data_IF_410832687976
#
_entry.id   IF_410832687976
#
_cell.length_a   1.000
_cell.length_b   1.000
_cell.length_c   1.000
_cell.angle_alpha   90.00
_cell.angle_beta   90.00
_cell.angle_gamma   90.00
#
_symmetry.space_group_name_H-M   'P 1'
#
loop_
_entity.id
_entity.type
_entity.pdbx_description
1 polymer ?
#
# COMPACT_ATOMS: atom_id res chain seq x y z
N UNK A 1 -24.39 11.54 -8.64
CA UNK A 1 -25.09 13.26 -8.73
C UNK A 1 -26.53 13.34 -8.84
N UNK A 2 -27.29 12.86 -9.48
CA UNK A 2 -28.93 13.29 -8.70
C UNK A 2 -29.04 13.38 -7.76
N UNK A 3 -28.61 12.65 -6.47
CA UNK A 3 -28.78 12.77 -4.64
C UNK A 3 -27.92 14.43 -4.88
N UNK A 4 -27.01 14.44 -5.36
CA UNK A 4 -26.16 16.19 -4.74
C UNK A 4 -27.11 16.49 -5.57
N UNK A 5 -28.01 16.89 -6.74
CA UNK A 5 -28.63 17.95 -7.32
C UNK A 5 -29.75 17.67 -6.29
N UNK A 6 -30.38 16.96 -6.16
CA UNK A 6 -31.64 17.25 -4.85
C UNK A 6 -31.44 17.94 -3.64
N UNK A 7 -30.21 17.78 -3.07
CA UNK A 7 -30.08 18.77 -1.85
C UNK A 7 -30.04 19.65 -2.65
N UNK A 8 -28.69 20.10 -3.53
CA UNK A 8 -28.52 21.58 -3.84
C UNK A 8 -29.75 22.24 -4.24
N UNK A 9 -30.97 21.67 -4.82
CA UNK A 9 -32.18 22.45 -5.26
C UNK A 9 -32.78 23.05 -3.72
N UNK A 10 -33.06 22.08 -2.74
CA UNK A 10 -33.71 22.05 -1.88
C UNK A 10 -33.05 22.71 -0.56
N UNK A 11 -31.83 22.70 -1.04
CA UNK A 11 -31.05 23.97 0.29
C UNK A 11 -31.18 25.32 -0.57
N UNK A 12 -30.85 25.57 -1.71
CA UNK A 12 -30.88 26.43 -2.95
C UNK A 12 -32.74 27.42 -2.33
N UNK A 13 -33.73 26.86 -2.10
CA UNK A 13 -35.37 27.49 -1.44
C UNK A 13 -34.75 27.84 -0.57
N UNK A 14 -33.99 27.40 0.18
CA UNK A 14 -33.73 27.96 1.85
C UNK A 14 -32.72 29.26 1.41
N UNK A 15 -32.11 29.49 0.57
CA UNK A 15 -31.38 30.51 0.39
C UNK A 15 -29.83 30.29 0.78
N UNK A 16 -29.06 28.77 0.68
CA UNK A 16 -28.18 28.37 0.68
C UNK A 16 -27.91 27.67 -0.21
N UNK A 17 -26.28 27.65 -0.49
CA UNK A 17 -25.56 27.31 -1.52
C UNK A 17 -24.92 26.07 -1.61
N UNK A 18 -24.68 24.90 -1.87
CA UNK A 18 -23.87 23.31 -1.81
C UNK A 18 -22.84 23.17 -3.33
N UNK A 19 -22.04 22.85 -2.46
CA UNK A 19 -20.76 23.05 -3.49
C UNK A 19 -20.48 21.27 -3.46
N UNK A 20 -19.79 20.43 -4.34
CA UNK A 20 -19.00 19.86 -4.63
C UNK A 20 -17.42 20.49 -4.07
N UNK A 21 -16.67 19.92 -3.21
CA UNK A 21 -15.53 20.27 -2.27
C UNK A 21 -14.26 18.92 -2.60
N UNK A 22 -13.07 19.64 -2.38
CA UNK A 22 -11.79 18.52 -1.65
C UNK A 22 -11.52 17.90 -3.25
N UNK A 23 -11.25 16.23 -2.94
CA UNK A 23 -10.73 15.87 -3.78
C UNK A 23 -11.62 15.38 -5.19
N UNK A 24 -13.03 15.45 -5.07
CA UNK A 24 -13.55 15.93 -6.31
C UNK A 24 -13.56 16.91 -7.55
N UNK A 25 -13.36 18.34 -6.76
CA UNK A 25 -13.02 18.94 -7.51
C UNK A 25 -12.19 19.13 -8.18
N UNK A 26 -10.99 18.31 -7.80
CA UNK A 26 -9.17 18.67 -8.53
C UNK A 26 -9.51 17.22 -9.20
N UNK A 27 -10.13 16.21 -8.98
CA UNK A 27 -10.07 14.99 -10.00
C UNK A 27 -10.86 14.92 -11.16
N UNK A 28 -12.11 15.74 -11.07
CA UNK A 28 -12.31 16.37 -12.41
C UNK A 28 -12.10 17.28 -12.87
N UNK A 29 -11.40 18.51 -12.52
CA UNK A 29 -10.26 19.14 -13.68
C UNK A 29 -9.43 18.18 -13.97
N UNK A 30 -8.79 17.01 -13.21
CA UNK A 30 -7.63 16.46 -13.95
C UNK A 30 -8.40 15.45 -14.51
N UNK A 31 -9.65 14.89 -15.11
CA UNK A 31 -10.22 14.11 -15.87
C UNK A 31 -10.55 12.95 -15.29
N UNK A 32 -10.05 12.63 -14.14
CA UNK A 32 -9.76 11.41 -13.44
C UNK A 32 -11.19 10.94 -12.76
N UNK A 33 -11.73 9.67 -12.92
CA UNK A 33 -13.09 9.49 -12.23
C UNK A 33 -12.61 9.29 -10.93
N UNK A 34 -13.60 9.39 -10.60
CA UNK A 34 -14.06 9.39 -8.90
C UNK A 34 -14.96 8.97 -8.56
N UNK A 35 -15.43 8.22 -7.68
CA UNK A 35 -16.59 8.15 -6.94
C UNK A 35 -17.01 8.43 -6.01
N UNK A 36 -16.15 9.16 -4.91
CA UNK A 36 -16.13 9.69 -3.60
C UNK A 36 -16.91 11.08 -4.06
N UNK A 37 -18.03 11.31 -3.75
CA UNK A 37 -18.70 12.71 -3.76
C UNK A 37 -18.85 13.40 -2.32
N UNK A 38 -17.75 14.60 -1.43
CA UNK A 38 -17.82 15.20 -0.77
C UNK A 38 -18.72 16.66 -1.33
N UNK A 39 -19.50 16.87 -0.50
CA UNK A 39 -20.42 18.26 -0.77
C UNK A 39 -20.19 18.72 0.41
N UNK A 40 -20.42 20.43 0.35
CA UNK A 40 -20.31 21.37 1.46
C UNK A 40 -21.79 22.17 1.49
N UNK A 41 -22.29 22.48 2.49
CA UNK A 41 -24.02 23.12 2.14
C UNK A 41 -23.11 24.26 3.18
N UNK A 42 -23.56 25.78 2.68
CA UNK A 42 -23.29 27.12 3.12
C UNK A 42 -24.74 27.89 2.97
N UNK A 43 -24.69 28.91 4.23
CA UNK A 43 -25.71 29.54 4.05
C UNK A 43 -27.08 29.65 4.65
N UNK A 44 -27.12 28.61 5.28
CA UNK A 44 -28.74 27.77 6.41
C UNK A 44 -28.00 27.20 7.28
N UNK A 45 -28.69 27.09 8.17
CA UNK A 45 -28.54 26.60 9.99
C UNK A 45 -28.13 24.97 9.96
N UNK A 46 -27.51 23.95 10.89
CA UNK A 46 -27.66 22.89 10.92
C UNK A 46 -29.25 22.49 11.03
N UNK A 47 -29.97 22.64 11.79
CA UNK A 47 -31.36 21.99 11.65
C UNK A 47 -32.15 22.13 10.39
N UNK A 48 -31.79 23.23 9.79
CA UNK A 48 -32.83 23.66 8.42
C UNK A 48 -32.24 22.45 7.45
N UNK A 49 -30.68 22.26 7.50
CA UNK A 49 -29.76 21.00 6.64
C UNK A 49 -30.47 20.00 7.19
N UNK A 50 -30.31 19.01 8.44
CA UNK A 50 -30.83 18.09 8.85
C UNK A 50 -32.85 18.00 8.32
N UNK A 51 -33.63 19.11 8.35
CA UNK A 51 -34.88 18.90 8.03
C UNK A 51 -34.91 18.80 7.06
N UNK A 52 -34.07 19.29 5.87
CA UNK A 52 -33.89 18.87 4.62
C UNK A 52 -33.40 17.58 4.20
N UNK A 53 -32.28 16.99 4.80
CA UNK A 53 -31.83 15.75 4.45
C UNK A 53 -32.70 14.65 4.99
N UNK A 54 -33.62 14.66 6.35
CA UNK A 54 -34.57 13.80 6.69
C UNK A 54 -35.54 13.84 5.28
N UNK A 55 -35.91 14.92 4.57
CA UNK A 55 -36.81 14.42 3.79
C UNK A 55 -36.61 13.67 2.65
N UNK A 56 -35.04 13.87 2.05
CA UNK A 56 -34.68 12.94 1.41
C UNK A 56 -34.33 11.37 1.82
N UNK A 57 -33.97 11.36 2.69
CA UNK A 57 -33.68 9.53 2.92
C UNK A 57 -33.56 9.53 4.28
N UNK A 58 -33.17 8.48 4.66
CA UNK A 58 -32.43 8.05 6.23
C UNK A 58 -31.18 8.78 6.75
N UNK A 59 -30.91 9.71 7.14
CA UNK A 59 -30.29 10.32 7.59
C UNK A 59 -28.96 9.56 9.14
N UNK A 60 -27.91 9.88 8.68
CA UNK A 60 -26.94 8.97 9.55
C UNK A 60 -25.96 10.06 9.91
N UNK A 61 -26.31 10.45 11.25
CA UNK A 61 -25.50 11.52 11.89
C UNK A 61 -23.71 10.89 12.55
N UNK A 62 -22.52 10.75 11.55
CA UNK A 62 -21.71 10.41 11.85
C UNK A 62 -20.86 11.07 12.59
N UNK A 63 -21.09 12.49 12.89
CA UNK A 63 -20.34 13.25 13.94
C UNK A 63 -21.42 14.43 13.64
N UNK A 64 -22.45 14.18 14.14
CA UNK A 64 -23.07 15.38 14.30
C UNK A 64 -22.53 16.74 14.85
N UNK A 65 -22.17 17.03 16.39
CA UNK A 65 -20.72 18.06 16.54
C UNK A 65 -20.06 18.48 15.64
N UNK A 66 -19.78 17.70 14.74
CA UNK A 66 -18.92 18.04 13.79
C UNK A 66 -19.16 18.53 12.44
N UNK A 67 -21.18 18.82 11.84
CA UNK A 67 -21.39 18.91 10.81
C UNK A 67 -21.26 18.22 9.80
N UNK A 68 -21.04 16.86 10.04
CA UNK A 68 -20.59 15.98 8.98
C UNK A 68 -22.10 14.77 8.94
N UNK A 69 -22.30 14.67 8.00
CA UNK A 69 -24.02 13.61 7.59
C UNK A 69 -23.69 12.64 6.61
N UNK A 70 -24.28 11.70 6.43
CA UNK A 70 -24.43 10.84 5.24
C UNK A 70 -25.61 10.52 5.19
N UNK A 71 -26.41 9.88 3.70
CA UNK A 71 -27.61 9.58 3.33
C UNK A 71 -27.59 7.98 3.21
N UNK A 72 -28.05 7.24 3.99
CA UNK A 72 -28.14 5.87 4.11
C UNK A 72 -28.32 5.32 2.51
N UNK A 73 -28.03 4.65 1.88
CA UNK A 73 -27.81 3.77 0.35
C UNK A 73 -27.00 4.99 -0.41
N UNK A 74 -26.61 5.93 -0.17
CA UNK A 74 -25.90 7.10 -0.74
C UNK A 74 -24.54 6.96 -0.90
N UNK A 75 -23.24 7.04 -1.79
CA UNK A 75 -22.08 6.96 -1.44
C UNK A 75 -21.64 8.83 -0.84
N UNK A 76 -21.89 9.61 -0.48
CA UNK A 76 -22.70 11.12 -0.18
C UNK A 76 -21.99 11.33 0.92
N UNK A 77 -20.90 12.25 1.08
CA UNK A 77 -20.55 12.77 1.93
C UNK A 77 -21.02 14.31 2.09
N UNK A 78 -21.86 14.62 3.65
CA UNK A 78 -22.50 16.25 3.65
C UNK A 78 -21.51 16.76 4.53
N UNK A 79 -20.90 18.05 4.41
CA UNK A 79 -20.47 18.46 5.66
C UNK A 79 -20.97 19.71 4.97
N UNK A 80 -20.55 20.72 6.69
CA UNK A 80 -21.46 22.07 7.02
C UNK A 80 -19.53 22.85 6.98
N UNK A 81 -19.45 24.39 6.48
CA UNK A 81 -18.38 24.37 7.18
C UNK A 81 -18.18 25.05 8.40
N UNK A 82 -17.01 24.75 8.83
CA UNK A 82 -16.52 24.58 10.64
C UNK A 82 -15.08 25.64 11.03
N UNK A 83 -15.54 25.96 11.93
CA UNK A 83 -14.13 26.76 12.81
C UNK A 83 -13.81 25.88 13.31
N UNK A 84 -12.26 25.46 13.77
CA UNK A 84 -11.77 24.86 14.29
C UNK A 84 -10.06 25.77 15.51
N UNK A 85 -11.25 25.68 16.59
CA UNK A 85 -10.28 26.72 17.72
C UNK A 85 -9.47 25.60 18.70
N UNK A 86 -8.07 25.83 18.56
CA UNK A 86 -6.57 25.03 19.56
C UNK A 86 -7.50 25.80 20.97
N UNK A 87 -7.36 24.95 21.77
CA UNK A 87 -7.59 25.34 23.40
C UNK A 87 -6.41 24.72 24.25
N UNK A 88 -5.22 23.86 23.20
CA UNK A 88 -4.01 23.53 24.25
C UNK A 88 -3.05 22.98 22.96
N UNK A 89 -1.87 22.26 23.47
CA UNK A 89 -0.89 21.76 22.66
C UNK A 89 -0.79 20.22 21.98
N UNK A 90 -1.83 20.05 21.54
CA UNK A 90 -2.25 18.60 21.35
C UNK A 90 -3.62 18.36 19.96
N UNK A 91 -3.13 17.24 19.15
CA UNK A 91 -4.40 17.08 18.29
C UNK A 91 -6.01 16.68 18.81
N UNK A 92 -6.39 16.50 19.95
CA UNK A 92 -7.08 16.37 20.92
C UNK A 92 -7.72 17.53 21.46
N UNK A 93 -7.33 18.53 21.55
CA UNK A 93 -8.03 19.63 21.98
C UNK A 93 -8.33 21.17 21.22
N UNK A 94 -8.80 20.49 20.19
CA UNK A 94 -10.01 21.67 18.92
C UNK A 94 -11.08 21.76 19.53
N UNK A 95 -11.88 22.62 19.68
CA UNK A 95 -12.98 22.91 19.98
C UNK A 95 -13.23 23.16 18.52
N UNK A 96 -14.53 22.47 17.64
CA UNK A 96 -14.95 22.22 16.67
C UNK A 96 -16.45 23.30 16.64
N UNK A 97 -16.40 24.39 16.03
CA UNK A 97 -17.76 25.12 15.86
C UNK A 97 -18.04 25.27 14.48
N UNK A 98 -19.53 24.89 13.77
CA UNK A 98 -20.13 24.73 12.74
C UNK A 98 -20.88 26.28 12.58
N UNK A 99 -20.01 26.55 10.97
CA UNK A 99 -20.22 27.78 11.13
C UNK A 99 -20.58 28.06 9.58
N UNK A 100 -21.75 27.59 9.19
CA UNK A 100 -22.59 27.83 7.83
C UNK A 100 -22.44 29.08 7.00
N UNK A 101 -22.01 30.09 7.61
CA UNK A 101 -21.94 31.95 7.33
C UNK A 101 -20.61 31.96 7.00
N UNK A 102 -19.29 31.57 7.51
CA UNK A 102 -17.92 31.85 7.45
C UNK A 102 -17.23 32.27 6.28
N UNK A 103 -17.59 31.84 5.43
CA UNK A 103 -17.50 32.32 3.98
C UNK A 103 -16.48 31.27 3.21
N UNK A 104 -16.34 31.27 2.01
CA UNK A 104 -15.84 30.33 1.20
C UNK A 104 -14.19 30.81 1.43
N UNK A 105 -13.46 31.53 1.55
CA UNK A 105 -12.04 31.33 1.64
C UNK A 105 -11.70 30.86 3.29
N UNK A 106 -12.26 31.40 4.55
CA UNK A 106 -12.14 30.83 5.61
C UNK A 106 -12.54 29.50 5.49
N UNK A 107 -13.62 28.78 5.06
CA UNK A 107 -14.23 27.34 5.19
C UNK A 107 -13.37 26.92 4.42
N UNK A 108 -12.33 27.24 3.48
CA UNK A 108 -11.27 26.81 2.92
C UNK A 108 -9.73 26.17 3.00
N UNK A 109 -9.57 27.62 3.97
CA UNK A 109 -8.11 27.94 4.69
C UNK A 109 -7.76 26.77 5.89
N UNK A 110 -8.38 25.75 6.33
CA UNK A 110 -8.15 24.63 7.07
C UNK A 110 -7.73 23.71 5.95
N UNK A 111 -8.09 23.38 4.83
CA UNK A 111 -7.46 22.25 3.74
C UNK A 111 -6.21 22.23 3.87
N UNK A 112 -5.74 21.09 3.06
CA UNK A 112 -4.31 20.96 2.90
C UNK A 112 -3.69 21.71 1.72
N UNK A 113 -4.12 21.47 0.74
CA UNK A 113 -3.55 22.28 -0.32
C UNK A 113 -4.53 22.69 -1.21
N UNK A 114 -3.99 23.35 -2.20
CA UNK A 114 -4.23 24.64 -2.69
C UNK A 114 -5.23 23.68 -3.77
N UNK A 115 -5.00 22.97 -4.47
CA UNK A 115 -5.25 21.91 -4.97
C UNK A 115 -6.72 21.60 -4.73
N UNK A 116 -7.23 21.01 -3.29
CA UNK A 116 -8.28 20.03 -2.84
C UNK A 116 -8.82 21.49 -2.04
N UNK A 117 -8.57 22.74 -1.95
CA UNK A 117 -9.32 24.16 -1.37
C UNK A 117 -10.39 24.55 -2.56
N UNK A 118 -10.10 24.18 -3.54
CA UNK A 118 -11.39 24.38 -5.08
C UNK A 118 -12.96 24.01 -4.26
N UNK A 119 -13.83 24.38 -4.78
CA UNK A 119 -15.28 24.54 -4.34
C UNK A 119 -15.92 24.57 -6.11
N UNK A 120 -16.86 23.65 -6.33
CA UNK A 120 -17.93 23.98 -7.60
C UNK A 120 -19.00 23.88 -7.14
N UNK A 121 -19.84 25.15 -7.68
CA UNK A 121 -21.49 24.85 -7.17
C UNK A 121 -22.09 23.62 -7.73
N UNK A 122 -22.85 23.13 -7.32
CA UNK A 122 -23.77 21.87 -7.86
C UNK A 122 -24.93 22.07 -8.74
N UNK A 123 -25.27 23.84 -8.61
CA UNK A 123 -25.85 23.39 -9.70
C UNK A 123 -25.52 24.21 -10.82
N UNK A 124 -24.75 25.19 -10.41
CA UNK A 124 -24.08 26.33 -11.72
C UNK A 124 -23.05 25.72 -12.21
N UNK A 125 -22.36 25.24 -11.86
CA UNK A 125 -21.12 24.62 -11.74
C UNK A 125 -20.02 25.82 -11.90
N UNK A 126 -20.49 26.36 -11.14
CA UNK A 126 -19.16 27.59 -10.68
C UNK A 126 -18.10 27.11 -9.66
N UNK A 127 -16.72 27.70 -10.69
CA UNK A 127 -16.10 26.96 -9.61
C UNK A 127 -15.41 28.80 -8.41
N UNK A 128 -15.45 28.57 -7.20
CA UNK A 128 -14.78 28.76 -6.25
C UNK A 128 -13.24 28.28 -6.35
N UNK A 129 -12.34 29.22 -6.76
CA UNK A 129 -11.14 28.74 -6.19
C UNK A 129 -9.88 30.35 -5.48
N UNK A 130 -9.94 30.23 -4.18
CA UNK A 130 -9.55 31.21 -3.57
C UNK A 130 -8.38 31.23 -2.94
N UNK A 131 -7.55 30.07 -3.26
CA UNK A 131 -6.17 29.76 -3.37
C UNK A 131 -5.41 29.39 -4.54
N UNK A 132 -5.86 30.11 -5.27
CA UNK A 132 -5.18 29.63 -6.33
C UNK A 132 -4.95 28.44 -7.22
N UNK A 133 -5.78 27.30 -6.75
CA UNK A 133 -6.01 25.66 -6.85
C UNK A 133 -5.61 25.14 -8.34
N UNK A 134 -6.63 25.80 -8.83
CA UNK A 134 -6.49 26.01 -10.78
C UNK A 134 -5.20 26.10 -11.52
N UNK A 135 -4.61 27.43 -10.94
CA UNK A 135 -2.73 27.27 -11.43
C UNK A 135 -2.03 26.20 -10.91
N UNK A 136 -2.45 26.15 -9.76
CA UNK A 136 -1.06 24.66 -8.76
C UNK A 136 -1.40 23.58 -10.16
N UNK A 137 -2.52 23.36 -10.09
CA UNK A 137 -3.04 22.35 -10.49
C UNK A 137 -2.00 21.85 -12.07
N UNK A 138 -2.50 23.29 -12.72
CA UNK A 138 -2.14 23.24 -14.27
C UNK A 138 -0.74 23.32 -14.05
N UNK A 139 -0.21 23.98 -13.49
CA UNK A 139 1.59 23.83 -12.85
C UNK A 139 2.13 22.74 -12.34
N UNK A 140 1.33 21.30 -12.36
CA UNK A 140 1.62 20.58 -11.16
C UNK A 140 2.60 20.52 -9.96
N UNK A 141 1.85 21.67 -8.95
CA UNK A 141 2.24 22.02 -7.91
C UNK A 141 1.82 21.41 -6.65
N UNK A 142 2.21 21.05 -5.82
CA UNK A 142 2.03 21.03 -4.53
C UNK A 142 1.89 21.82 -3.61
N UNK A 143 1.20 23.28 -3.20
CA UNK A 143 1.47 23.94 -2.61
C UNK A 143 0.14 23.66 -1.37
N UNK A 144 1.06 23.67 0.08
CA UNK A 144 -0.13 23.82 1.55
C UNK A 144 -0.48 25.57 1.14
N UNK A 145 -1.91 25.81 1.57
CA UNK A 145 -2.68 26.65 1.95
C UNK A 145 -1.92 28.11 2.77
N UNK A 146 -2.21 27.33 3.91
CA UNK A 146 -1.30 28.44 5.26
C UNK A 146 -0.85 27.62 6.42
N UNK A 147 0.38 27.82 6.26
CA UNK A 147 1.41 27.64 7.16
C UNK A 147 0.59 27.16 8.78
N UNK A 148 -0.09 27.80 9.72
CA UNK A 148 -0.45 27.31 10.41
C UNK A 148 -1.44 26.65 10.71
N UNK A 149 -2.79 26.52 9.74
CA UNK A 149 -3.21 24.99 9.54
C UNK A 149 -2.90 24.19 9.44
N UNK A 150 -1.84 24.41 8.34
CA UNK A 150 -1.18 23.12 7.95
C UNK A 150 -0.08 22.31 9.13
N UNK A 151 0.35 23.09 9.64
CA UNK A 151 0.87 23.03 10.95
C UNK A 151 -0.04 21.82 11.82
N UNK A 152 -1.20 22.15 11.96
CA UNK A 152 -2.19 21.37 12.75
C UNK A 152 -2.69 20.04 12.87
N UNK A 153 -2.21 19.58 11.31
CA UNK A 153 -2.17 17.71 11.07
C UNK A 153 -1.03 17.29 10.84
N UNK A 154 0.24 16.93 11.33
CA UNK A 154 1.30 16.40 10.67
C UNK A 154 1.15 14.92 10.03
N UNK A 155 -0.15 14.55 9.55
CA UNK A 155 -0.28 13.14 8.77
C UNK A 155 -0.58 14.47 7.06
N UNK A 156 -0.54 15.64 7.37
CA UNK A 156 -0.28 16.06 5.76
C UNK A 156 1.12 15.93 5.39
N UNK A 157 2.01 15.82 6.07
CA UNK A 157 3.52 15.39 5.42
C UNK A 157 2.71 14.46 4.60
N UNK A 158 2.93 12.89 5.15
CA UNK A 158 2.58 11.75 4.27
C UNK A 158 1.87 11.92 3.15
N UNK A 159 0.99 12.93 3.31
CA UNK A 159 -0.04 13.21 2.54
C UNK A 159 0.63 14.06 1.33
N UNK A 160 1.49 15.01 1.11
CA UNK A 160 2.25 16.17 0.43
C UNK A 160 2.86 14.89 -0.47
N UNK A 161 3.34 13.78 0.65
CA UNK A 161 4.50 13.06 -0.33
C UNK A 161 3.55 12.00 -1.57
N UNK A 162 2.19 11.33 -0.69
CA UNK A 162 1.69 10.50 -1.36
C UNK A 162 0.70 11.37 -2.30
N UNK A 163 0.69 12.52 -2.46
CA UNK A 163 -0.30 13.32 -3.95
C UNK A 163 1.03 13.58 -4.78
N UNK A 164 2.04 13.80 -4.44
CA UNK A 164 3.34 14.22 -4.92
C UNK A 164 3.26 12.64 -5.79
N UNK A 165 3.67 11.64 -5.60
CA UNK A 165 3.68 10.55 -6.50
C UNK A 165 2.33 10.11 -6.43
N UNK A 166 1.00 10.36 -6.20
CA UNK A 166 -0.04 10.14 -6.97
C UNK A 166 -0.35 10.71 -8.29
N UNK A 167 0.39 11.68 -8.30
CA UNK A 167 -0.14 12.52 -9.98
C UNK A 167 1.55 12.73 -10.24
N UNK A 168 2.57 13.04 -9.53
CA UNK A 168 3.82 13.24 -10.49
C UNK A 168 3.85 14.81 -10.00
N UNK A 169 3.42 15.20 -9.06
CA UNK A 169 3.65 16.70 -8.80
C UNK A 169 4.36 17.06 -7.80
N UNK A 170 4.90 18.30 -8.36
CA UNK A 170 6.67 19.48 -7.63
C UNK A 170 5.35 19.24 -6.01
N UNK A 171 6.53 19.17 -5.35
CA UNK A 171 6.06 19.77 -3.72
C UNK A 171 7.00 21.33 -3.89
N UNK A 172 5.76 22.26 -3.39
CA UNK A 172 6.77 23.73 -3.36
C UNK A 172 7.83 23.26 -2.43
N UNK A 173 8.61 24.61 -2.37
CA UNK A 173 9.71 24.96 -1.23
C UNK A 173 9.45 25.14 -0.05
N UNK A 174 8.35 26.00 -0.26
CA UNK A 174 7.77 26.46 1.51
C UNK A 174 7.01 25.66 1.69
N UNK A 175 6.25 24.46 1.51
CA UNK A 175 5.65 23.26 1.71
C UNK A 175 7.21 21.97 2.08
N UNK A 176 8.38 21.83 1.70
CA UNK A 176 8.79 21.19 1.98
C UNK A 176 9.88 21.86 3.15
N UNK A 177 9.76 22.98 3.72
CA UNK A 177 10.76 23.50 4.24
C UNK A 177 9.85 23.57 6.07
N UNK A 178 8.29 23.52 5.56
CA UNK A 178 7.33 23.26 6.49
C UNK A 178 7.59 22.10 6.88
N UNK A 179 7.10 21.05 6.38
CA UNK A 179 7.07 19.64 6.25
C UNK A 179 8.31 19.10 7.12
N UNK A 180 9.34 19.85 6.89
CA UNK A 180 11.02 19.11 7.78
C UNK A 180 10.61 20.04 8.90
N UNK A 181 10.23 20.67 9.27
CA UNK A 181 10.12 21.33 10.93
C UNK A 181 8.96 20.51 11.49
N UNK A 182 8.04 19.75 10.59
CA UNK A 182 7.03 19.17 11.68
C UNK A 182 7.10 17.81 12.55
N UNK A 183 6.80 17.77 13.68
CA UNK A 183 6.78 16.35 14.58
C UNK A 183 5.93 14.92 13.69
N UNK A 184 6.41 14.38 13.43
CA UNK A 184 4.70 13.25 13.05
C UNK A 184 5.24 11.89 13.80
N UNK A 185 5.62 12.14 14.73
CA UNK A 185 5.99 10.70 16.00
C UNK A 185 4.87 10.67 16.46
N UNK A 186 3.66 11.55 16.65
CA UNK A 186 2.75 11.55 17.33
C UNK A 186 1.39 10.73 16.66
N UNK A 187 1.37 10.52 15.12
CA UNK A 187 0.43 9.95 14.29
C UNK A 187 -0.02 8.36 14.65
N UNK A 188 -1.05 8.40 14.54
CA UNK A 188 -1.60 6.99 14.47
C UNK A 188 -0.92 6.52 14.04
N UNK A 189 -0.74 4.95 13.71
CA UNK A 189 0.24 4.22 12.91
C UNK A 189 -1.27 3.56 11.66
N UNK A 190 -1.92 3.35 11.75
CA UNK A 190 -2.93 3.81 10.95
C UNK A 190 -3.30 4.55 9.63
N UNK A 191 -3.32 5.74 10.29
CA UNK A 191 -3.16 6.76 8.97
C UNK A 191 -1.73 6.89 8.54
N UNK A 192 -1.11 6.46 8.76
CA UNK A 192 0.37 6.57 8.21
C UNK A 192 0.20 5.46 7.12
N UNK A 193 -0.06 4.54 7.32
CA UNK A 193 0.01 3.16 6.61
C UNK A 193 -0.82 3.34 5.64
N UNK A 194 -2.39 3.63 5.78
CA UNK A 194 -3.53 4.75 4.57
C UNK A 194 -2.81 5.30 3.70
N UNK A 195 -1.74 5.98 3.84
CA UNK A 195 -0.86 6.90 2.96
C UNK A 195 0.31 6.71 2.26
N UNK A 196 0.30 5.57 3.02
CA UNK A 196 1.76 4.49 2.24
C UNK A 196 0.88 4.06 1.66
N UNK A 197 -0.06 3.05 2.12
CA UNK A 197 -0.99 1.94 1.38
C UNK A 197 -1.63 2.83 -0.04
N UNK A 198 -1.89 3.72 0.11
CA UNK A 198 -2.30 4.97 -1.55
C UNK A 198 -0.97 5.27 -2.37
N UNK A 199 -0.64 5.65 -1.88
CA UNK A 199 1.12 5.69 -2.66
C UNK A 199 1.38 4.63 -3.20
N UNK A 200 1.83 3.48 -3.10
CA UNK A 200 1.74 2.18 -3.19
C UNK A 200 0.99 1.50 -4.38
N UNK A 201 -0.53 2.04 -4.46
CA UNK A 201 -1.36 1.31 -5.10
C UNK A 201 -2.05 2.28 -5.99
N UNK A 202 -1.89 3.58 -5.40
CA UNK A 202 -1.85 4.26 -6.59
C UNK A 202 -1.69 5.34 -7.59
N UNK A 203 -0.40 5.07 -7.34
CA UNK A 203 0.79 5.48 -8.07
C UNK A 203 1.07 4.45 -9.26
N UNK A 204 1.51 5.38 -10.49
CA UNK A 204 2.66 4.45 -11.16
C UNK A 204 4.27 4.71 -11.02
N UNK A 205 4.68 5.97 -10.10
CA UNK A 205 5.48 6.00 -9.51
C UNK A 205 6.16 5.85 -8.15
N UNK A 206 5.59 5.20 -7.28
CA UNK A 206 5.49 4.89 -5.81
C UNK A 206 7.02 5.87 -5.21
N UNK A 207 8.40 5.18 -5.84
CA UNK A 207 9.59 6.03 -5.27
C UNK A 207 9.74 7.86 -5.14
N UNK A 208 8.43 8.22 -6.15
CA UNK A 208 8.29 9.59 -5.74
C UNK A 208 7.72 9.86 -3.86
N UNK A 209 7.35 8.93 -3.43
CA UNK A 209 6.93 9.20 -1.96
C UNK A 209 8.03 9.25 -1.44
N UNK A 210 8.85 8.45 -1.41
CA UNK A 210 9.79 7.92 -0.12
C UNK A 210 10.67 9.49 -1.00
N UNK A 211 10.92 9.57 -1.80
CA UNK A 211 12.32 10.36 -2.31
C UNK A 211 11.73 12.17 -1.88
N UNK A 212 10.13 11.89 -1.67
CA UNK A 212 9.86 13.38 -1.18
C UNK A 212 9.96 13.44 0.67
N UNK A 213 9.73 12.09 1.17
CA UNK A 213 9.68 12.00 2.37
C UNK A 213 11.56 12.27 2.60
N UNK A 214 12.61 11.92 1.60
CA UNK A 214 13.78 11.87 2.00
C UNK A 214 14.23 13.61 2.11
N UNK A 215 13.83 13.95 0.81
CA UNK A 215 13.94 15.69 0.95
C UNK A 215 13.28 16.45 2.04
N UNK A 216 12.15 15.98 2.56
CA UNK A 216 11.30 16.55 3.77
C UNK A 216 12.27 16.22 5.03
N UNK A 217 12.79 15.35 4.81
CA UNK A 217 13.98 14.86 6.27
C UNK A 217 12.63 13.97 7.46
N UNK A 218 12.02 13.56 6.87
CA UNK A 218 10.51 12.67 7.34
C UNK A 218 10.66 11.11 7.15
N UNK A 219 11.99 10.42 6.71
CA UNK A 219 11.89 9.23 6.93
C UNK A 219 12.38 8.42 8.20
N UNK A 220 12.87 8.82 9.14
CA UNK A 220 13.30 8.33 10.08
C UNK A 220 12.66 7.47 10.95
N UNK A 221 11.65 8.14 11.70
CA UNK A 221 10.40 7.85 12.36
C UNK A 221 10.14 6.75 11.88
N UNK A 222 9.17 6.56 10.75
CA UNK A 222 8.22 5.87 10.43
C UNK A 222 8.80 5.03 9.35
N UNK A 223 9.77 5.26 8.69
CA UNK A 223 9.93 4.25 7.55
C UNK A 223 11.88 4.19 7.93
N UNK A 224 12.73 3.85 8.82
CA UNK A 224 13.49 4.20 9.44
C UNK A 224 14.41 2.79 8.40
N UNK A 225 14.35 1.75 8.33
CA UNK A 225 14.58 0.82 7.29
C UNK A 225 14.69 1.24 5.73
N UNK A 226 14.19 1.93 5.10
CA UNK A 226 14.47 2.80 3.72
C UNK A 226 15.08 4.04 4.26
N UNK A 227 15.19 4.78 5.36
CA UNK A 227 16.39 5.75 5.46
C UNK A 227 17.85 5.17 5.57
N UNK A 228 17.66 4.17 6.43
CA UNK A 228 18.92 3.41 6.05
C UNK A 228 19.55 2.63 5.09
N UNK A 229 18.71 2.54 3.90
CA UNK A 229 19.42 2.01 2.71
C UNK A 229 19.94 2.96 1.57
N UNK A 230 20.63 4.42 2.52
CA UNK A 230 20.56 5.45 1.95
C UNK A 230 22.46 5.28 2.28
N UNK A 231 22.76 5.52 0.97
CA UNK A 231 24.67 5.60 0.76
C UNK A 231 25.14 3.70 1.20
N UNK A 232 24.15 2.87 1.44
CA UNK A 232 24.64 1.35 1.33
C UNK A 232 25.07 1.23 0.00
N UNK A 233 26.32 1.29 -0.20
CA UNK A 233 27.12 0.86 -1.80
C UNK A 233 26.93 -0.79 -2.25
N UNK A 234 26.84 -0.60 -3.54
CA UNK A 234 26.35 -2.19 -3.92
C UNK A 234 27.53 -2.36 -5.09
N UNK A 235 27.41 -3.93 -5.78
CA UNK A 235 28.61 -4.11 -6.60
C UNK A 235 28.22 -3.12 -8.11
N UNK A 236 28.72 -2.64 -8.80
CA UNK A 236 28.88 -1.49 -9.74
C UNK A 236 28.78 -2.34 -11.03
N UNK A 237 28.87 -3.79 -11.06
CA UNK A 237 28.68 -4.84 -12.18
C UNK A 237 27.58 -5.43 -12.39
N UNK A 238 26.67 -5.45 -10.95
CA UNK A 238 25.49 -5.49 -10.76
C UNK A 238 24.39 -5.07 -10.77
N UNK A 239 24.61 -4.25 -10.12
CA UNK A 239 23.79 -3.02 -9.67
C UNK A 239 24.39 -1.12 -10.06
N UNK A 240 24.63 -1.12 -11.70
CA UNK A 240 24.75 0.24 -11.62
C UNK A 240 24.52 1.48 -11.78
N UNK A 241 23.09 0.93 -11.46
CA UNK A 241 21.78 2.00 -10.88
C UNK A 241 22.64 2.70 -9.36
N UNK A 242 23.31 2.27 -8.56
CA UNK A 242 23.36 3.32 -7.67
C UNK A 242 23.55 2.32 -5.66
N UNK A 243 23.11 2.99 -4.99
CA UNK A 243 23.19 2.48 -3.93
C UNK A 243 21.80 1.65 -3.59
N UNK A 244 21.75 0.53 -2.27
CA UNK A 244 20.61 0.31 -2.15
C UNK A 244 19.37 0.98 -1.91
N UNK A 245 19.00 2.18 -2.02
CA UNK A 245 18.12 3.52 -1.70
C UNK A 245 17.59 3.24 -3.37
N UNK A 246 18.78 3.80 -4.37
CA UNK A 246 18.09 4.30 -5.88
C UNK A 246 17.80 2.71 -6.28
N UNK A 247 18.34 1.77 -6.00
CA UNK A 247 18.03 0.32 -6.34
C UNK A 247 16.34 -0.26 -5.75
N UNK A 248 16.38 -0.15 -4.62
CA UNK A 248 14.57 -0.57 -4.09
C UNK A 248 13.82 0.82 -4.39
N UNK A 249 13.87 2.01 -4.70
CA UNK A 249 13.05 2.73 -5.55
C UNK A 249 12.90 2.04 -6.78
N UNK A 250 13.59 2.34 -7.40
CA UNK A 250 13.23 1.66 -8.91
C UNK A 250 12.68 0.33 -8.99
N UNK A 251 12.97 -0.81 -8.29
CA UNK A 251 12.42 -1.97 -7.96
C UNK A 251 10.99 -1.82 -7.38
N UNK A 252 10.54 -0.73 -6.96
CA UNK A 252 9.49 -0.20 -6.23
C UNK A 252 8.62 0.24 -7.58
N UNK A 253 9.01 0.82 -8.40
CA UNK A 253 8.48 1.94 -9.94
C UNK A 253 8.29 0.32 -10.62
N UNK A 254 9.21 -0.33 -10.87
CA UNK A 254 9.19 -2.15 -11.51
C UNK A 254 7.82 -2.52 -11.56
N UNK A 255 7.87 -3.05 -10.02
CA UNK A 255 6.38 -3.57 -9.59
C UNK A 255 5.68 -2.98 -9.73
N UNK A 256 5.15 -1.14 -9.69
CA UNK A 256 4.28 -0.61 -9.47
C UNK A 256 3.56 -0.96 -10.78
N UNK A 257 4.18 -1.51 -12.17
CA UNK A 257 3.38 -1.57 -13.63
C UNK A 257 3.16 -3.16 -13.67
N UNK A 258 3.62 -3.38 -12.64
CA UNK A 258 3.47 -5.12 -12.40
C UNK A 258 1.93 -5.33 -11.65
N UNK A 259 1.76 -4.72 -10.74
CA UNK A 259 0.54 -4.91 -9.52
C UNK A 259 -0.49 -5.01 -9.83
N UNK A 260 -1.03 -4.78 -11.07
CA UNK A 260 -2.71 -4.99 -11.50
C UNK A 260 -2.54 -7.21 -11.72
N UNK A 261 -1.47 -7.44 -11.95
CA UNK A 261 -1.15 -9.15 -12.15
C UNK A 261 -1.15 -9.79 -11.19
N UNK A 262 -0.53 -9.04 -9.81
CA UNK A 262 -0.50 -9.73 -8.21
C UNK A 262 -1.91 -10.43 -8.02
N UNK A 263 -1.49 -11.14 -7.12
CA UNK A 263 -3.05 -11.81 -6.69
C UNK A 263 -3.34 -11.11 -5.25
N UNK A 264 -2.16 -10.40 -4.52
CA UNK A 264 -2.46 -9.49 -3.65
C UNK A 264 -1.64 -8.43 -3.51
N UNK A 265 -1.76 -7.61 -4.46
CA UNK A 265 -1.41 -6.00 -4.75
C UNK A 265 -0.66 -5.26 -3.46
N UNK A 266 -1.08 -5.23 -2.16
CA UNK A 266 -0.84 -4.43 -1.15
C UNK A 266 0.61 -5.61 -0.50
N UNK A 267 0.67 -7.23 -0.56
CA UNK A 267 1.47 -7.84 -0.24
C UNK A 267 2.67 -7.60 -0.50
N UNK A 268 2.42 -7.63 -2.38
CA UNK A 268 3.18 -7.50 -3.26
C UNK A 268 4.38 -6.55 -3.68
N UNK A 269 3.37 -4.99 -3.13
CA UNK A 269 4.05 -3.68 -3.37
C UNK A 269 4.76 -3.71 -2.29
N UNK A 270 4.27 -4.29 -0.87
CA UNK A 270 5.43 -3.48 0.57
C UNK A 270 6.52 -4.96 0.34
N UNK A 271 6.59 -6.04 -0.26
CA UNK A 271 7.47 -7.04 -0.82
C UNK A 271 8.66 -6.30 -1.65
N UNK A 272 8.12 -6.00 -2.58
CA UNK A 272 9.22 -4.88 -3.23
C UNK A 272 9.92 -4.02 -2.86
N UNK A 273 9.13 -3.38 -1.78
CA UNK A 273 10.03 -2.34 -0.77
C UNK A 273 10.92 -3.06 -0.22
N UNK A 274 10.45 -3.93 0.41
CA UNK A 274 11.17 -4.49 1.73
C UNK A 274 12.32 -5.87 1.77
N UNK A 275 12.43 -6.18 0.41
CA UNK A 275 13.24 -7.05 -0.19
C UNK A 275 14.52 -7.13 0.53
N UNK A 276 15.28 -6.17 0.01
CA UNK A 276 16.59 -5.83 0.12
C UNK A 276 17.14 -5.00 1.49
N UNK A 277 15.94 -5.01 2.49
CA UNK A 277 16.31 -4.35 3.95
C UNK A 277 17.63 -4.85 4.90
N UNK A 278 17.71 -6.21 4.58
CA UNK A 278 18.89 -6.82 4.91
C UNK A 278 20.11 -6.61 4.97
N UNK A 279 20.48 -5.80 3.27
CA UNK A 279 21.51 -5.51 2.94
C UNK A 279 22.12 -4.00 3.86
N UNK A 280 21.19 -3.55 4.97
CA UNK A 280 22.03 -2.30 5.54
C UNK A 280 22.85 -3.15 6.65
N UNK A 281 22.69 -4.49 6.80
CA UNK A 281 23.57 -5.19 7.92
C UNK A 281 24.68 -6.15 7.38
N UNK A 282 23.95 -6.70 6.33
CA UNK A 282 24.85 -7.49 5.19
C UNK A 282 26.05 -7.15 4.74
N UNK A 283 25.83 -5.90 4.19
CA UNK A 283 27.00 -5.71 3.25
C UNK A 283 28.02 -5.46 3.59
N UNK A 284 29.57 -5.92 2.81
CA UNK A 284 30.43 -5.49 3.41
C UNK A 284 31.64 -6.19 2.15
N UNK A 285 32.69 -5.94 2.08
CA UNK A 285 33.67 -5.79 1.46
C UNK A 285 34.55 -6.91 2.07
N UNK A 286 34.36 -8.08 0.57
CA UNK A 286 34.96 -9.13 1.14
C UNK A 286 35.72 -10.01 -0.40
N UNK A 287 37.18 -10.00 0.02
CA UNK A 287 38.12 -10.10 -1.12
C UNK A 287 38.20 -9.22 -2.32
N UNK A 288 37.79 -8.04 -1.78
CA UNK A 288 37.91 -6.66 -2.68
C UNK A 288 36.33 -6.70 -4.04
N UNK A 289 35.72 -7.29 -3.34
CA UNK A 289 34.03 -7.47 -3.57
C UNK A 289 33.36 -6.95 -2.72
N UNK A 290 32.14 -6.54 -3.29
CA UNK A 290 31.30 -5.71 -2.16
C UNK A 290 29.77 -6.97 -2.14
N UNK A 291 29.44 -7.40 -1.19
CA UNK A 291 28.54 -8.66 -0.78
C UNK A 291 28.00 -8.69 0.25
N UNK A 292 26.43 -9.22 -0.04
CA UNK A 292 25.59 -9.30 1.06
C UNK A 292 25.18 -10.67 1.29
N UNK A 293 25.94 -11.41 1.40
CA UNK A 293 25.59 -12.61 1.85
C UNK A 293 24.53 -12.77 3.40
N UNK A 294 23.16 -13.91 2.77
CA UNK A 294 22.29 -13.65 3.82
C UNK A 294 21.37 -12.88 3.61
N UNK A 295 21.03 -11.51 3.06
CA UNK A 295 20.49 -10.38 3.15
C UNK A 295 18.82 -10.78 2.83
N UNK A 296 18.63 -12.20 2.12
CA UNK A 296 17.00 -12.17 2.33
C UNK A 296 16.92 -12.71 3.47
N UNK A 297 17.70 -13.21 4.24
CA UNK A 297 16.88 -14.17 5.89
C UNK A 297 16.84 -12.83 6.52
N UNK A 298 17.88 -11.15 7.00
CA UNK A 298 17.78 -10.24 7.18
C UNK A 298 16.85 -9.21 6.95
N UNK A 299 16.23 -9.52 5.73
CA UNK A 299 15.31 -8.44 5.49
C UNK A 299 13.80 -9.02 5.52
N UNK A 300 14.01 -10.32 6.31
CA UNK A 300 12.27 -10.74 7.27
C UNK A 300 12.51 -10.13 8.40
N UNK A 301 13.40 -10.11 9.26
CA UNK A 301 13.56 -9.66 10.31
C UNK A 301 13.97 -8.12 10.13
N UNK A 302 14.44 -7.74 9.21
CA UNK A 302 14.13 -6.46 9.50
C UNK A 302 12.43 -5.53 8.75
N UNK A 303 11.75 -6.54 7.79
CA UNK A 303 10.64 -5.99 7.62
C UNK A 303 9.43 -6.73 8.09
N UNK A 304 9.86 -6.94 8.97
CA UNK A 304 8.48 -7.92 10.52
C UNK A 304 8.64 -6.35 11.34
N UNK A 305 9.95 -5.96 11.62
CA UNK A 305 10.03 -5.12 12.32
C UNK A 305 9.54 -3.37 12.34
N UNK A 306 9.65 -3.51 10.62
CA UNK A 306 8.97 -2.62 9.72
C UNK A 306 7.24 -2.41 9.57
N UNK A 307 6.58 -3.57 9.51
CA UNK A 307 5.62 -3.85 9.27
C UNK A 307 4.91 -4.25 10.92
N UNK A 308 5.27 -4.12 11.57
CA UNK A 308 5.15 -4.21 13.05
C UNK A 308 4.66 -3.04 13.33
N UNK A 309 4.97 -1.49 13.18
CA UNK A 309 4.90 -0.42 13.12
C UNK A 309 4.01 0.18 12.53
N UNK A 310 3.66 -0.25 11.04
CA UNK A 310 2.80 -0.10 10.57
C UNK A 310 1.62 -0.29 10.40
N UNK A 311 1.10 -1.80 10.61
CA UNK A 311 0.07 -2.12 10.71
C UNK A 311 -0.11 -4.16 11.38
N UNK A 312 -1.62 -3.93 12.27
CA UNK A 312 -2.01 -5.35 12.76
C UNK A 312 -1.80 -6.29 12.01
N UNK A 313 -1.83 -6.29 10.55
CA UNK A 313 -2.77 -7.26 9.40
C UNK A 313 -1.78 -8.35 9.63
N UNK A 314 -1.96 -9.71 10.56
CA UNK A 314 -1.24 -10.71 10.48
C UNK A 314 -1.26 -11.03 9.33
N UNK A 315 -2.27 -11.69 8.27
CA UNK A 315 -2.16 -12.03 7.07
C UNK A 315 -1.24 -11.73 5.99
N UNK A 316 -1.22 -10.25 5.82
CA UNK A 316 -0.29 -9.30 5.16
C UNK A 316 0.91 -9.34 5.76
N UNK A 317 1.18 -9.42 6.94
CA UNK A 317 2.66 -9.31 7.58
C UNK A 317 3.49 -11.00 6.90
N UNK A 318 2.32 -12.20 7.07
CA UNK A 318 3.02 -13.40 6.51
C UNK A 318 3.13 -13.22 5.20
N UNK A 319 2.10 -12.67 4.16
CA UNK A 319 2.66 -13.03 2.45
C UNK A 319 3.57 -11.91 2.39
N UNK A 320 3.62 -11.19 3.29
CA UNK A 320 5.17 -9.94 2.95
C UNK A 320 6.41 -10.73 2.94
N UNK A 321 6.58 -11.35 4.50
CA UNK A 321 7.48 -11.53 4.79
C UNK A 321 7.66 -13.38 4.19
N UNK A 322 6.82 -13.81 3.17
CA UNK A 322 7.24 -15.19 2.57
C UNK A 322 7.75 -14.83 1.13
N UNK A 323 7.05 -13.68 0.88
CA UNK A 323 7.73 -12.88 -1.08
C UNK A 323 8.91 -12.53 -0.48
N UNK A 324 9.31 -12.01 0.85
CA UNK A 324 10.72 -11.39 0.91
C UNK A 324 11.40 -12.39 1.29
N UNK A 325 11.67 -13.59 2.11
CA UNK A 325 12.12 -14.53 2.47
C UNK A 325 12.67 -15.62 0.97
N UNK A 326 11.46 -15.50 0.01
CA UNK A 326 11.73 -16.21 -1.27
C UNK A 326 12.39 -15.45 -2.63
N UNK A 327 12.41 -14.18 -2.56
CA UNK A 327 13.02 -13.62 -3.45
C UNK A 327 13.38 -13.98 -4.38
N UNK A 328 15.09 -14.12 -3.77
CA UNK A 328 16.36 -14.17 -4.22
C UNK A 328 15.98 -15.81 -5.18
N UNK A 329 15.19 -16.62 -4.93
CA UNK A 329 15.13 -17.59 -5.14
C UNK A 329 14.84 -18.12 -6.59
N UNK A 330 13.91 -17.33 -7.69
CA UNK A 330 13.22 -17.88 -8.49
C UNK A 330 14.52 -17.37 -9.89
N UNK A 331 15.08 -16.36 -9.21
CA UNK A 331 16.41 -15.83 -10.26
C UNK A 331 17.47 -16.82 -10.11
N UNK A 332 17.89 -17.71 -9.08
CA UNK A 332 18.98 -18.30 -8.97
C UNK A 332 18.94 -19.94 -9.52
N UNK A 333 17.82 -20.11 -9.36
CA UNK A 333 16.89 -21.36 -9.88
C UNK A 333 16.61 -21.96 -11.14
N UNK A 334 16.10 -20.89 -12.05
CA UNK A 334 15.20 -21.71 -13.42
C UNK A 334 16.32 -21.91 -13.92
N UNK A 335 17.49 -22.09 -14.16
CA UNK A 335 18.51 -22.70 -14.93
C UNK A 335 19.39 -23.45 -14.22
N UNK A 336 19.50 -23.68 -13.31
CA UNK A 336 20.42 -24.84 -12.88
C UNK A 336 19.70 -26.12 -11.64
N UNK A 337 18.35 -25.20 -11.00
CA UNK A 337 18.05 -26.09 -10.51
C UNK A 337 17.03 -27.57 -10.92
N UNK A 338 17.04 -28.38 -10.09
CA UNK A 338 16.27 -30.10 -10.18
C UNK A 338 15.05 -29.78 -9.73
N UNK A 339 14.28 -30.11 -11.12
CA UNK A 339 12.69 -29.68 -11.23
C UNK A 339 12.32 -30.05 -9.58
N UNK A 340 12.59 -30.95 -8.80
CA UNK A 340 12.31 -30.93 -7.22
C UNK A 340 12.80 -29.77 -6.44
N UNK A 341 13.18 -29.39 -6.28
CA UNK A 341 13.72 -28.07 -5.79
C UNK A 341 12.71 -26.41 -6.20
N UNK A 342 12.13 -26.65 -7.63
CA UNK A 342 11.32 -25.72 -8.19
C UNK A 342 9.56 -25.92 -7.33
N UNK A 343 9.70 -26.92 -7.80
CA UNK A 343 8.40 -27.61 -6.96
C UNK A 343 7.96 -27.10 -5.56
N UNK A 344 9.24 -27.79 -4.79
CA UNK A 344 9.34 -26.90 -3.46
C UNK A 344 9.41 -25.71 -3.29
N UNK A 345 10.14 -24.57 -4.23
CA UNK A 345 9.74 -23.07 -3.98
C UNK A 345 8.17 -22.93 -4.26
N UNK A 346 7.50 -23.32 -5.36
CA UNK A 346 6.30 -23.03 -5.22
C UNK A 346 5.52 -23.44 -4.50
N UNK A 347 5.68 -24.68 -3.54
CA UNK A 347 4.76 -25.26 -2.76
C UNK A 347 5.53 -24.00 -1.36
N UNK A 348 6.59 -23.46 -1.24
CA UNK A 348 6.78 -22.54 -0.26
C UNK A 348 6.68 -21.42 -0.05
N UNK A 349 5.82 -20.65 -1.41
CA UNK A 349 5.27 -19.56 -1.73
C UNK A 349 3.80 -19.37 -1.40
N UNK A 350 3.17 -18.58 -0.37
CA UNK A 350 1.96 -18.06 -0.53
C UNK A 350 1.26 -17.46 -1.44
N UNK A 351 1.84 -16.90 -2.70
CA UNK A 351 1.40 -16.37 -3.96
C UNK A 351 2.51 -16.55 -5.05
N UNK A 352 2.69 -17.73 -5.38
CA UNK A 352 3.68 -18.52 -6.51
C UNK A 352 3.85 -17.06 -7.54
N UNK A 353 2.70 -17.00 -8.07
CA UNK A 353 2.80 -15.57 -9.05
C UNK A 353 3.16 -14.15 -8.62
N UNK A 354 2.80 -13.93 -7.32
CA UNK A 354 3.29 -12.34 -7.10
C UNK A 354 4.72 -12.84 -6.97
N UNK A 355 5.58 -13.93 -6.32
CA UNK A 355 6.72 -14.23 -6.28
C UNK A 355 7.79 -14.07 -7.60
N UNK A 356 7.07 -14.73 -8.79
CA UNK A 356 7.45 -14.60 -9.73
C UNK A 356 7.57 -13.26 -10.38
N UNK A 357 6.75 -12.56 -10.02
CA UNK A 357 6.66 -10.57 -10.10
C UNK A 357 7.43 -10.00 -9.67
N UNK A 358 7.61 -10.21 -8.58
CA UNK A 358 8.87 -9.73 -7.66
C UNK A 358 10.37 -10.05 -8.13
N UNK A 359 10.67 -11.18 -8.20
CA UNK A 359 11.95 -11.43 -9.05
C UNK A 359 11.78 -11.05 -10.52
N UNK A 360 11.09 -10.66 -11.37
CA UNK A 360 11.13 -9.77 -12.40
C UNK A 360 10.60 -8.04 -12.34
N UNK A 361 10.63 -7.82 -11.49
CA UNK A 361 10.33 -6.28 -10.39
C UNK A 361 12.24 -6.01 -10.00
N UNK A 362 12.86 -6.86 -9.30
CA UNK A 362 13.84 -7.21 -9.23
C UNK A 362 14.97 -6.90 -10.15
N UNK A 363 15.00 -7.83 -10.60
CA UNK A 363 15.42 -7.54 -12.00
C UNK A 363 15.49 -7.28 -13.31
N UNK A 364 14.65 -6.24 -13.56
CA UNK A 364 14.19 -4.78 -14.45
C UNK A 364 14.77 -3.28 -13.20
N UNK A 365 14.56 -3.34 -12.15
CA UNK A 365 14.94 -2.32 -11.37
C UNK A 365 16.69 -2.02 -10.93
N UNK A 366 17.63 -2.96 -11.85
CA UNK A 366 18.26 -2.37 -11.79
C UNK A 366 19.31 -1.48 -13.24
N UNK A 367 18.14 -0.83 -13.89
CA UNK A 367 18.68 0.04 -15.07
C UNK A 367 19.23 -0.62 -16.09
N UNK A 368 19.06 -2.00 -16.34
CA UNK A 368 20.29 -2.72 -17.44
C UNK A 368 18.60 -3.22 -18.50
N UNK A 369 18.65 -2.32 -19.42
CA UNK A 369 17.88 -3.06 -20.65
C UNK A 369 18.27 -4.76 -20.58
N UNK A 370 17.57 -5.23 -19.77
CA UNK A 370 17.66 -6.30 -20.05
C UNK A 370 15.92 -7.05 -19.81
N UNK A 371 16.06 -7.85 -21.51
CA UNK A 371 14.53 -9.01 -21.12
C UNK A 371 14.63 -10.28 -20.38
N UNK A 372 13.34 -10.19 -19.86
CA UNK A 372 13.44 -10.74 -18.77
C UNK A 372 11.90 -12.18 -19.10
N UNK A 373 11.79 -11.97 -20.80
CA UNK A 373 10.90 -12.39 -20.96
C UNK A 373 10.98 -14.60 -21.25
N UNK A 374 12.39 -14.86 -21.00
CA UNK A 374 12.97 -16.26 -21.09
C UNK A 374 12.82 -17.01 -19.30
N UNK A 375 13.08 -15.93 -19.12
CA UNK A 375 13.32 -16.15 -17.32
C UNK A 375 11.94 -16.12 -16.87
N UNK A 376 11.34 -15.67 -17.36
CA UNK A 376 9.87 -15.66 -17.12
C UNK A 376 9.06 -16.76 -17.43
N UNK A 377 9.38 -16.89 -18.68
CA UNK A 377 8.27 -18.48 -19.54
C UNK A 377 9.00 -19.40 -18.68
N UNK A 378 10.08 -19.26 -18.30
CA UNK A 378 10.62 -20.66 -17.55
C UNK A 378 9.83 -20.86 -16.32
N UNK A 379 9.84 -19.60 -15.71
CA UNK A 379 9.43 -19.83 -14.36
C UNK A 379 7.93 -19.83 -14.15
N UNK A 380 7.01 -19.14 -15.32
CA UNK A 380 5.63 -19.76 -15.16
C UNK A 380 5.04 -20.98 -16.01
N UNK A 381 6.16 -21.64 -16.69
CA UNK A 381 5.96 -23.20 -17.27
C UNK A 381 6.28 -24.12 -16.21
N UNK A 382 7.46 -23.75 -15.07
CA UNK A 382 7.69 -24.63 -13.91
C UNK A 382 6.69 -24.56 -12.77
N UNK A 383 5.27 -23.45 -12.60
CA UNK A 383 4.22 -23.04 -11.96
C UNK A 383 3.35 -23.88 -12.52
N UNK A 384 3.21 -23.62 -13.72
CA UNK A 384 2.12 -24.67 -14.52
C UNK A 384 2.39 -26.48 -13.66
N UNK A 385 3.69 -26.60 -14.13
CA UNK A 385 3.44 -27.95 -14.00
C UNK A 385 3.73 -28.40 -12.26
N UNK A 386 4.01 -27.64 -11.65
CA UNK A 386 3.50 -27.41 -10.18
C UNK A 386 2.01 -28.12 -9.78
N UNK A 387 1.07 -26.41 -10.41
CA UNK A 387 -0.47 -26.89 -10.07
C UNK A 387 -0.66 -27.90 -10.77
N UNK A 388 -0.15 -28.34 -11.80
CA UNK A 388 -0.80 -29.74 -12.62
C UNK A 388 -0.60 -30.82 -12.02
N UNK A 389 0.92 -31.03 -10.76
CA UNK A 389 1.47 -31.94 -10.02
C UNK A 389 -0.02 -31.97 -8.72
N UNK A 390 -0.06 -30.62 -8.13
CA UNK A 390 -1.21 -30.85 -7.19
C UNK A 390 -2.72 -31.12 -7.63
N UNK A 391 -2.55 -31.21 -8.42
CA UNK A 391 -4.15 -31.56 -9.05
C UNK A 391 -4.21 -33.41 -8.65
N UNK A 392 -3.20 -34.05 -8.61
CA UNK A 392 -2.79 -35.32 -8.47
C UNK A 392 -3.05 -35.90 -7.08
N UNK A 393 -3.96 -36.96 -6.98
CA UNK A 393 -4.04 -37.36 -5.14
C UNK A 393 -2.91 -37.65 -4.58
N UNK A 394 -2.57 -37.24 -3.49
CA UNK A 394 -1.82 -37.34 -2.72
C UNK A 394 -2.26 -38.21 -1.21
N UNK A 395 -1.32 -38.62 -0.71
CA UNK A 395 -1.52 -39.47 0.38
C UNK A 395 -2.23 -38.81 1.86
N UNK A 396 -2.95 -39.37 1.81
CA UNK A 396 -4.55 -38.95 3.41
C UNK A 396 -4.36 -39.91 4.28
N UNK A 397 -4.55 -39.48 5.30
CA UNK A 397 -4.78 -40.12 6.84
C UNK A 397 -5.08 -41.44 6.29
N UNK A 398 -6.04 -41.24 5.59
CA UNK A 398 -7.22 -42.83 5.18
C UNK A 398 -6.57 -43.57 4.78
N UNK A 399 -5.57 -43.66 3.96
CA UNK A 399 -4.65 -44.48 3.09
C UNK A 399 -3.28 -44.97 4.10
N UNK A 400 -2.88 -44.15 5.42
CA UNK A 400 -2.24 -44.89 6.13
C UNK A 400 -2.76 -45.51 7.23
N UNK A 401 -4.25 -45.59 7.36
CA UNK A 401 -4.92 -46.68 8.25
C UNK A 401 -4.78 -48.02 7.70
N UNK A 402 -5.34 -47.95 5.55
CA UNK A 402 -5.31 -48.82 4.95
C UNK A 402 -3.98 -50.00 5.29
N UNK A 403 -3.07 -48.98 5.16
CA UNK A 403 -1.44 -49.63 5.56
C UNK A 403 -1.50 -49.92 7.18
N UNK A 404 -2.30 -49.64 7.72
CA UNK A 404 -2.37 -50.56 9.31
C UNK A 404 -2.07 -49.81 10.33
N UNK A 405 -1.52 -48.39 10.17
CA UNK A 405 -1.13 -47.24 11.03
C UNK A 405 -2.36 -46.74 11.87
N UNK A 406 -1.78 -46.58 13.37
CA UNK A 406 -3.14 -46.07 14.55
C UNK A 406 -2.86 -44.78 13.96
N UNK A 407 -3.65 -43.58 14.06
CA UNK A 407 -4.22 -42.19 14.28
C UNK A 407 -2.58 -41.89 15.71
N UNK A 408 -1.79 -41.21 15.07
CA UNK A 408 -0.88 -40.63 16.83
C UNK A 408 0.38 -39.44 15.62
N UNK A 409 1.03 -39.50 16.27
CA UNK A 409 2.08 -38.38 16.14
C UNK A 409 2.88 -38.66 14.28
N UNK A 410 3.29 -39.81 14.51
CA UNK A 410 3.47 -40.50 13.46
C UNK A 410 3.19 -40.48 12.21
N UNK A 411 1.58 -40.79 12.35
CA UNK A 411 0.72 -39.75 11.08
C UNK A 411 0.79 -38.81 10.77
N UNK A 412 1.68 -37.58 11.29
CA UNK A 412 2.04 -36.09 10.76
C UNK A 412 3.45 -36.49 9.90
N UNK A 413 4.01 -37.66 10.40
CA UNK A 413 5.73 -37.36 9.74
C UNK A 413 5.24 -38.19 8.55
N UNK A 414 4.57 -39.32 8.30
CA UNK A 414 4.76 -40.21 7.06
C UNK A 414 3.72 -39.16 5.65
N UNK A 415 2.64 -38.18 6.32
CA UNK A 415 2.32 -37.30 5.46
C UNK A 415 3.20 -36.46 4.86
N UNK A 416 3.82 -35.76 6.06
CA UNK A 416 4.71 -34.92 5.37
C UNK A 416 5.92 -35.55 4.60
N UNK A 417 5.99 -36.75 4.48
CA UNK A 417 7.09 -37.48 4.05
C UNK A 417 6.36 -37.92 2.55
N UNK A 418 5.04 -38.06 2.54
CA UNK A 418 4.54 -38.37 1.62
C UNK A 418 4.26 -37.05 0.34
N UNK A 419 3.76 -36.29 1.34
CA UNK A 419 4.22 -34.65 0.49
C UNK A 419 5.41 -34.61 -0.32
N UNK A 420 6.36 -34.65 0.46
CA UNK A 420 7.78 -34.28 -0.33
C UNK A 420 8.26 -35.84 -1.36
N UNK A 421 7.44 -36.58 -1.22
CA UNK A 421 8.23 -37.84 -2.42
C UNK A 421 6.79 -37.04 -3.74
N UNK A 422 5.54 -36.91 -3.25
CA UNK A 422 4.66 -36.42 -4.31
C UNK A 422 5.64 -34.81 -4.80
N UNK A 423 6.38 -34.16 -4.79
CA UNK A 423 6.95 -32.67 -4.83
C UNK A 423 8.09 -33.66 -5.93
N UNK A 424 8.43 -34.65 -5.22
CA UNK A 424 9.75 -35.34 -6.36
C UNK A 424 9.00 -35.93 -7.57
N UNK A 425 7.50 -36.24 -7.78
CA UNK A 425 7.03 -36.65 -9.00
C UNK A 425 6.54 -38.23 -9.14
N UNK A 426 6.71 -38.93 -7.50
CA UNK A 426 6.33 -40.09 -7.18
C UNK A 426 4.63 -40.19 -7.35
N UNK A 427 4.29 -41.27 -7.93
CA UNK A 427 2.82 -41.55 -8.00
C UNK A 427 2.58 -41.82 -6.19
N UNK A 428 0.55 -41.91 -6.14
CA UNK A 428 0.47 -42.10 -5.09
C UNK A 428 0.99 -43.46 -4.48
N UNK A 429 0.42 -44.43 -5.61
CA UNK A 429 1.08 -45.54 -4.99
C UNK A 429 2.73 -45.83 -4.84
N UNK A 430 3.43 -45.74 -5.68
CA UNK A 430 4.39 -45.52 -5.32
C UNK A 430 5.03 -44.76 -4.08
N UNK A 431 4.70 -43.97 -3.84
CA UNK A 431 4.79 -43.13 -2.44
C UNK A 431 4.28 -44.09 -1.14
N UNK A 432 3.02 -44.75 -1.09
CA UNK A 432 2.24 -45.52 -0.39
C UNK A 432 3.76 -47.11 -0.16
N UNK A 433 3.86 -47.66 -1.18
CA UNK A 433 4.56 -48.77 -1.27
C UNK A 433 6.44 -48.04 -0.58
N UNK A 434 6.53 -47.12 -0.49
CA UNK A 434 7.73 -46.41 0.22
C UNK A 434 7.23 -46.27 1.72
N UNK A 435 6.47 -45.96 2.23
CA UNK A 435 5.82 -45.48 3.33
C UNK A 435 5.66 -47.03 3.96
N UNK A 436 4.85 -48.03 3.38
CA UNK A 436 4.90 -49.04 3.77
C UNK A 436 6.35 -50.02 4.07
N UNK A 437 7.00 -50.19 3.09
CA UNK A 437 8.63 -50.40 3.70
C UNK A 437 9.16 -49.77 4.48
N UNK A 438 8.86 -48.69 4.90
CA UNK A 438 9.65 -47.74 6.19
C UNK A 438 8.98 -48.11 7.46
N UNK A 439 7.53 -48.20 7.31
CA UNK A 439 6.32 -49.15 8.53
C UNK A 439 7.20 -50.41 8.84
N UNK A 440 7.51 -51.44 8.28
CA UNK A 440 8.27 -52.68 8.03
C UNK A 440 9.51 -52.61 9.10
N UNK A 441 10.52 -52.08 8.06
CA UNK A 441 11.73 -51.49 9.23
C UNK A 441 11.89 -50.79 10.67
N UNK A 442 10.71 -49.97 10.79
CA UNK A 442 10.65 -49.73 12.29
C UNK A 442 10.38 -50.65 12.97
N UNK A 443 9.50 -51.53 12.67
CA UNK A 443 8.58 -52.65 13.42
C UNK A 443 9.89 -53.65 13.69
N UNK A 444 10.82 -53.88 12.54
CA UNK A 444 11.53 -54.82 12.95
C UNK A 444 12.80 -54.41 13.71
N UNK A 445 12.99 -53.58 14.38
CA UNK A 445 13.61 -52.97 15.39
C UNK A 445 12.91 -52.53 16.62
#
# INVERSE_FOLDING_TARGET
MDMATKIAKKVSEKGGRTFFVGGYVRDELLKIETKDIDIEVHGIDVDCLVDILESLGNVQKIGASFGVFNLKGYDIDIAMPRKEISNGRGHRDFEIYVDPFIGYEQAAIRRDFTINSMMKDVLTGEIIDPFCGIEDLKNKKLKHINDISFCEDPLRVFRAAQFASRFKFEIDKGTIKLCSSMDVSSLAFERVFEELKKALLKSTEPSIFFTSLKEMKQLSFWFKEVEDLIGIEQSKIHHPEGDVFTHSMMVLDEAAKLKDEAENKSSFMLAALCHDFGKISTTKLRKGKLTAYGHEVESVNLAHEFLNRLTNKISLKKEVLNLVKLHMKPNQMYNTSKKKSMMKLWDDAIHPNDLILLAKADSLGRGIDKDYSEIEMALRASLKDYEELMKEPEVSGKDLIELGLKPGVQFSEYIKLGHKLHLSGLSKEDILKHISNNIKKNQDI
#
